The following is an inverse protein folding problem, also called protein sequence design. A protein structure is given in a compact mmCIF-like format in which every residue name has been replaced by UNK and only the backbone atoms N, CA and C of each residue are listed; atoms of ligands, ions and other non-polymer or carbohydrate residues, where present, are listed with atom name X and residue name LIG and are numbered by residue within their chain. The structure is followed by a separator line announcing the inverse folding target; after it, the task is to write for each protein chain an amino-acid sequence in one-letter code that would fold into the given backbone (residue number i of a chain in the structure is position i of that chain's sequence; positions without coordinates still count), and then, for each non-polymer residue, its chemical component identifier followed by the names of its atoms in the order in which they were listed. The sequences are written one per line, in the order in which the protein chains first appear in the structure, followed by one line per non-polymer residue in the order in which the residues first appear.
data_IF_879713633084
#
_entry.id   IF_879713633084
#
_cell.length_a   1.000
_cell.length_b   1.000
_cell.length_c   1.000
_cell.angle_alpha   90.00
_cell.angle_beta   90.00
_cell.angle_gamma   90.00
#
_symmetry.space_group_name_H-M   'P 1'
#
loop_
_entity.id
_entity.type
_entity.pdbx_description
1 polymer ?
#
# COMPACT_ATOMS: atom_id res chain seq x y z
N UNK A 1 37.14 -14.81 -35.88
CA UNK A 1 36.83 -14.97 -34.33
C UNK A 1 36.17 -14.33 -33.32
N UNK A 2 35.27 -14.95 -33.07
CA UNK A 2 33.58 -14.35 -32.55
C UNK A 2 34.21 -14.32 -30.96
N UNK A 3 33.71 -12.55 -30.61
CA UNK A 3 33.78 -12.27 -29.66
C UNK A 3 32.37 -12.32 -28.76
N UNK A 4 32.22 -13.12 -28.42
CA UNK A 4 31.23 -13.54 -27.47
C UNK A 4 30.55 -12.81 -26.41
N UNK A 5 30.05 -11.90 -26.82
CA UNK A 5 28.82 -10.73 -26.34
C UNK A 5 27.71 -11.94 -25.36
N UNK A 6 28.34 -12.80 -24.16
CA UNK A 6 26.94 -13.72 -24.03
C UNK A 6 26.70 -13.11 -22.20
N UNK A 7 27.56 -11.88 -21.61
CA UNK A 7 27.05 -12.23 -20.18
C UNK A 7 26.32 -10.33 -20.59
N UNK A 8 25.62 -9.64 -21.57
CA UNK A 8 25.28 -8.40 -21.02
C UNK A 8 23.34 -8.77 -21.20
N UNK A 9 23.19 -10.44 -21.57
CA UNK A 9 21.70 -10.44 -21.06
C UNK A 9 21.14 -10.28 -19.99
N UNK A 10 22.21 -10.69 -18.65
CA UNK A 10 21.13 -10.96 -17.57
C UNK A 10 21.49 -9.35 -16.63
N UNK A 11 21.91 -8.67 -17.28
CA UNK A 11 22.05 -7.36 -16.57
C UNK A 11 20.87 -6.39 -16.78
N UNK A 12 20.65 -6.38 -18.30
CA UNK A 12 19.22 -5.77 -19.06
C UNK A 12 18.00 -6.86 -18.37
N UNK A 13 17.77 -7.44 -17.63
CA UNK A 13 16.63 -7.69 -17.41
C UNK A 13 15.90 -6.59 -16.17
N UNK A 14 15.62 -5.26 -17.52
CA UNK A 14 14.68 -4.25 -17.40
C UNK A 14 13.79 -5.14 -16.39
N UNK A 15 13.45 -4.74 -14.98
CA UNK A 15 12.81 -4.66 -14.54
C UNK A 15 11.23 -4.49 -14.72
N UNK A 16 10.43 -5.29 -15.22
CA UNK A 16 9.26 -5.19 -16.00
C UNK A 16 8.86 -3.71 -15.77
N UNK A 17 8.44 -2.91 -16.95
CA UNK A 17 8.09 -1.44 -16.87
C UNK A 17 6.74 -1.16 -16.18
N UNK A 18 6.64 -1.22 -15.25
CA UNK A 18 5.42 -0.47 -14.67
C UNK A 18 5.33 1.19 -13.85
N UNK A 19 4.35 2.18 -14.54
CA UNK A 19 5.16 3.39 -14.57
C UNK A 19 4.36 3.70 -12.97
N UNK A 20 5.38 3.57 -11.66
CA UNK A 20 5.18 3.20 -10.34
C UNK A 20 4.06 5.08 -10.22
N UNK A 21 4.49 5.87 -10.49
CA UNK A 21 4.12 7.06 -9.81
C UNK A 21 2.47 7.29 -10.60
N UNK A 22 2.49 6.55 -11.84
CA UNK A 22 0.54 6.82 -12.62
C UNK A 22 -0.29 5.39 -11.37
N UNK A 23 1.04 4.57 -11.19
CA UNK A 23 -0.20 3.11 -10.04
C UNK A 23 0.08 4.12 -8.33
N UNK A 24 0.73 4.82 -7.97
CA UNK A 24 -0.02 5.55 -6.55
C UNK A 24 -0.87 6.42 -7.50
N UNK A 25 -0.73 7.02 -8.26
CA UNK A 25 -1.94 8.06 -8.33
C UNK A 25 -3.01 7.43 -8.90
N UNK A 26 -3.17 6.10 -9.37
CA UNK A 26 -4.63 5.30 -9.37
C UNK A 26 -4.84 4.95 -8.23
N UNK A 27 -4.19 4.37 -7.33
CA UNK A 27 -4.20 4.08 -6.06
C UNK A 27 -5.15 4.62 -5.49
N UNK A 28 -4.52 5.97 -5.16
CA UNK A 28 -4.80 7.47 -4.59
C UNK A 28 -6.89 7.80 -5.05
N UNK A 29 -6.45 7.50 -6.46
CA UNK A 29 -7.99 7.82 -6.86
C UNK A 29 -8.38 6.86 -6.80
N UNK A 30 -8.65 5.65 -6.62
CA UNK A 30 -9.54 4.28 -6.10
C UNK A 30 -10.12 4.79 -4.41
N UNK A 31 -8.59 4.94 -3.90
CA UNK A 31 -9.15 4.80 -1.96
C UNK A 31 -10.10 6.42 -1.86
N UNK A 32 -9.88 7.62 -3.02
CA UNK A 32 -10.75 8.98 -2.95
C UNK A 32 -12.26 8.42 -3.57
N UNK A 33 -12.39 7.39 -4.35
CA UNK A 33 -13.32 7.09 -4.83
C UNK A 33 -13.56 7.87 -6.46
N UNK A 34 -12.63 8.25 -6.62
CA UNK A 34 -12.39 9.04 -8.11
C UNK A 34 -12.86 8.02 -9.40
N UNK A 35 -13.75 7.74 -9.37
CA UNK A 35 -13.64 6.28 -10.72
C UNK A 35 -13.02 6.39 -12.15
N UNK A 36 -13.87 7.93 -12.15
CA UNK A 36 -13.87 8.32 -13.56
C UNK A 36 -12.20 8.46 -13.80
N UNK A 37 -11.46 9.21 -13.03
CA UNK A 37 -10.14 9.42 -13.08
C UNK A 37 -9.42 8.12 -12.81
N UNK A 38 -9.50 7.25 -12.14
CA UNK A 38 -9.02 5.89 -11.66
C UNK A 38 -8.84 5.14 -13.00
N UNK A 39 -9.93 5.14 -13.43
CA UNK A 39 -10.19 4.43 -14.62
C UNK A 39 -9.66 4.96 -16.28
N UNK A 40 -9.37 6.03 -16.46
CA UNK A 40 -8.40 7.51 -17.04
C UNK A 40 -7.28 6.66 -16.57
N UNK A 41 -6.37 6.61 -15.24
CA UNK A 41 -5.47 6.29 -14.86
C UNK A 41 -4.99 5.05 -15.21
N UNK A 42 -5.75 3.94 -14.78
CA UNK A 42 -5.68 2.37 -15.02
C UNK A 42 -5.16 2.45 -16.90
N UNK A 43 -5.99 3.07 -18.02
CA UNK A 43 -5.64 2.83 -19.13
C UNK A 43 -4.60 3.43 -19.60
N UNK A 44 -3.88 4.65 -18.91
CA UNK A 44 -2.60 5.18 -19.13
C UNK A 44 -1.30 4.55 -18.07
N UNK A 45 -1.43 3.16 -17.33
CA UNK A 45 -1.12 2.43 -17.04
C UNK A 45 -0.76 1.24 -17.99
N UNK A 46 -2.05 0.92 -18.68
CA UNK A 46 -1.80 -0.02 -19.53
C UNK A 46 -1.17 0.02 -20.84
N UNK A 47 -1.12 1.60 -21.67
CA UNK A 47 -0.21 2.30 -22.55
C UNK A 47 0.84 2.05 -22.49
N UNK A 48 1.35 2.92 -21.02
CA UNK A 48 2.98 2.79 -20.89
C UNK A 48 3.71 1.34 -20.18
N UNK A 49 2.69 0.08 -19.85
CA UNK A 49 3.57 -1.05 -19.73
C UNK A 49 4.01 -1.46 -20.80
N UNK A 50 4.86 -2.48 -20.63
CA UNK A 50 5.19 -3.44 -21.27
C UNK A 50 4.97 -4.43 -22.12
N UNK A 51 3.66 -4.81 -21.93
CA UNK A 51 2.75 -6.20 -22.34
C UNK A 51 3.22 -7.36 -22.15
N UNK A 52 4.21 -7.32 -21.22
CA UNK A 52 4.74 -8.54 -20.95
C UNK A 52 3.74 -9.65 -19.95
N UNK A 53 3.56 -10.85 -19.17
CA UNK A 53 3.23 -11.58 -18.41
C UNK A 53 2.96 -11.20 -17.27
N UNK A 54 3.96 -10.29 -16.72
CA UNK A 54 3.96 -9.71 -15.52
C UNK A 54 3.39 -8.38 -15.36
N UNK A 55 3.49 -7.36 -16.14
CA UNK A 55 2.51 -6.37 -16.11
C UNK A 55 0.87 -6.32 -16.64
N UNK A 56 1.07 -8.00 -17.32
CA UNK A 56 -0.26 -7.55 -17.51
C UNK A 56 -1.08 -8.23 -16.39
N UNK A 57 -0.28 -9.53 -15.85
CA UNK A 57 -1.06 -9.77 -14.22
C UNK A 57 -1.30 -8.36 -13.47
N UNK A 58 0.09 -7.09 -12.84
CA UNK A 58 -0.09 -6.27 -12.33
C UNK A 58 -1.21 -5.69 -12.62
N UNK A 59 -1.46 -5.19 -13.95
CA UNK A 59 -2.22 -4.19 -14.52
C UNK A 59 -3.91 -5.11 -14.33
N UNK A 60 -4.03 -6.34 -14.16
CA UNK A 60 -5.07 -7.07 -13.96
C UNK A 60 -5.34 -7.03 -12.18
N UNK A 61 -4.68 -7.07 -11.50
CA UNK A 61 -4.98 -6.95 -10.66
C UNK A 61 -5.22 -5.19 -10.06
N UNK A 62 -4.76 -4.36 -10.71
CA UNK A 62 -5.17 -2.98 -10.58
C UNK A 62 -6.76 -2.92 -11.09
N UNK A 63 -6.90 -3.76 -12.44
CA UNK A 63 -8.79 -3.65 -12.63
C UNK A 63 -9.50 -4.58 -11.59
N UNK A 64 -9.06 -5.44 -10.85
CA UNK A 64 -9.57 -5.91 -9.65
C UNK A 64 -10.19 -5.09 -8.57
N UNK A 65 -8.92 -4.25 -8.26
CA UNK A 65 -8.98 -4.19 -7.11
C UNK A 65 -10.61 -1.99 -7.53
N UNK A 66 -10.02 -1.77 -8.80
CA UNK A 66 -10.95 -0.44 -9.10
C UNK A 66 -12.79 -1.10 -9.34
N UNK A 67 -12.84 -2.73 -9.31
CA UNK A 67 -14.20 -3.06 -9.47
C UNK A 67 -14.59 -3.69 -8.31
N UNK A 68 -13.62 -3.85 -7.50
CA UNK A 68 -14.14 -4.39 -5.74
C UNK A 68 -14.51 -3.12 -5.08
N UNK A 69 -13.78 -2.07 -5.41
CA UNK A 69 -14.06 -0.61 -4.31
C UNK A 69 -15.36 -0.20 -4.65
N UNK A 70 -15.30 0.12 -6.40
CA UNK A 70 -16.44 0.18 -7.04
C UNK A 70 -18.26 -0.10 -6.58
N UNK A 71 -17.92 -1.53 -7.13
CA UNK A 71 -19.10 -2.35 -6.86
C UNK A 71 -19.14 -2.73 -5.24
N UNK A 72 -18.35 -3.07 -4.62
CA UNK A 72 -18.41 -3.07 -3.09
C UNK A 72 -18.93 -4.52 -2.98
N UNK A 73 -18.22 -5.40 -4.07
CA UNK A 73 -18.19 -6.35 -3.96
C UNK A 73 -17.13 -7.47 -4.20
N UNK A 74 -16.33 -8.43 -3.32
CA UNK A 74 -15.35 -9.14 -2.95
C UNK A 74 -15.21 -10.11 -3.91
N UNK A 75 -16.14 -10.26 -4.82
CA UNK A 75 -16.06 -11.65 -6.10
C UNK A 75 -14.57 -11.60 -6.75
N UNK A 76 -14.15 -9.95 -7.41
CA UNK A 76 -12.87 -10.13 -7.89
C UNK A 76 -11.99 -9.66 -7.02
N UNK A 77 -11.94 -9.65 -5.84
CA UNK A 77 -10.31 -9.69 -5.03
C UNK A 77 -11.14 -9.73 -3.35
N UNK A 78 -10.36 -10.29 -2.54
CA UNK A 78 -10.64 -11.00 -1.03
C UNK A 78 -9.84 -9.16 -0.35
N UNK A 79 -9.64 -8.54 -0.63
CA UNK A 79 -9.08 -7.18 0.49
C UNK A 79 -9.70 -5.95 0.93
N UNK A 80 -10.98 -5.42 0.17
CA UNK A 80 -11.36 -4.05 0.97
C UNK A 80 -11.87 -4.77 2.18
N UNK A 81 -12.14 -5.46 2.21
CA UNK A 81 -13.19 -6.33 3.45
C UNK A 81 -11.96 -5.99 4.83
N UNK A 82 -11.12 -6.78 4.16
CA UNK A 82 -9.59 -7.20 5.24
C UNK A 82 -9.19 -6.20 5.63
N UNK A 83 -9.13 -5.26 4.85
CA UNK A 83 -8.15 -3.48 5.36
C UNK A 83 -8.70 -3.06 5.41
N UNK A 84 -10.07 -2.65 5.52
CA UNK A 84 -10.88 -1.76 6.18
C UNK A 84 -11.75 -1.92 7.57
N UNK A 85 -10.67 -3.61 7.99
CA UNK A 85 -11.59 -3.91 9.21
C UNK A 85 -10.05 -4.49 9.99
N UNK A 86 -9.29 -4.85 9.42
CA UNK A 86 -8.75 -5.55 10.21
C UNK A 86 -7.43 -4.59 10.97
N UNK A 87 -6.88 -5.23 12.14
CA UNK A 87 -5.59 -5.09 13.03
C UNK A 87 -4.64 -4.67 11.38
N UNK A 88 -3.80 -3.97 12.02
CA UNK A 88 -2.65 -3.64 11.37
C UNK A 88 -1.60 -4.69 11.37
N UNK A 89 -1.53 -5.90 12.15
CA UNK A 89 -0.78 -6.68 12.43
C UNK A 89 -0.76 -7.92 11.04
N UNK A 90 -2.48 -7.92 10.63
CA UNK A 90 -3.27 -9.19 9.76
C UNK A 90 -2.46 -8.26 8.23
N UNK A 91 -2.64 -7.01 8.15
CA UNK A 91 -2.45 -6.06 6.98
C UNK A 91 -0.76 -6.82 6.55
N UNK A 92 0.26 -6.50 7.86
CA UNK A 92 1.24 -6.80 7.73
C UNK A 92 1.42 -7.78 7.27
N UNK A 93 1.38 -8.49 7.99
CA UNK A 93 0.60 -10.77 7.49
C UNK A 93 0.58 -10.81 6.11
N UNK A 94 -0.45 -10.35 4.96
CA UNK A 94 -1.08 -10.60 3.93
C UNK A 94 0.07 -9.90 3.33
N UNK A 95 0.67 -8.38 3.43
CA UNK A 95 1.47 -7.59 2.79
C UNK A 95 3.03 -8.96 2.59
N UNK A 96 3.30 -9.41 3.37
CA UNK A 96 4.67 -10.42 3.71
C UNK A 96 4.41 -11.40 2.81
N UNK A 97 2.94 -11.94 2.81
CA UNK A 97 2.62 -12.98 2.40
C UNK A 97 2.41 -12.91 0.61
N UNK A 98 1.71 -11.89 0.51
CA UNK A 98 1.53 -11.11 -1.30
C UNK A 98 3.34 -10.96 -1.82
N UNK A 99 4.38 -10.58 -0.93
CA UNK A 99 5.57 -10.02 -1.08
C UNK A 99 6.39 -11.32 -1.60
N UNK A 100 6.21 -12.60 -0.85
CA UNK A 100 6.87 -14.03 -1.18
C UNK A 100 6.19 -14.46 -2.39
N UNK A 101 4.85 -14.47 -2.78
CA UNK A 101 4.48 -15.07 -3.71
C UNK A 101 4.83 -14.07 -5.14
N UNK A 102 4.87 -13.13 -4.93
CA UNK A 102 5.41 -12.01 -6.18
C UNK A 102 7.08 -12.38 -6.46
N UNK A 103 7.78 -13.52 -5.94
CA UNK A 103 9.56 -13.50 -5.83
C UNK A 103 9.39 -15.28 -6.25
N UNK A 104 8.35 -15.71 -5.84
CA UNK A 104 8.31 -17.43 -5.59
C UNK A 104 8.44 -18.13 -7.00
N UNK A 105 9.22 -18.97 -7.33
CA UNK A 105 9.58 -19.49 -8.42
C UNK A 105 8.38 -20.57 -9.21
N UNK A 106 7.44 -21.02 -8.02
CA UNK A 106 6.30 -21.49 -8.04
C UNK A 106 5.42 -21.24 -8.77
N UNK A 107 5.60 -19.80 -8.87
CA UNK A 107 4.57 -18.88 -9.84
C UNK A 107 4.79 -18.63 -11.38
N UNK A 108 3.82 -18.58 -12.16
CA UNK A 108 4.46 -17.95 -12.77
C UNK A 108 4.31 -15.93 -13.26
N UNK A 109 5.06 -15.63 -14.18
CA UNK A 109 5.37 -14.48 -14.34
C UNK A 109 4.06 -13.42 -14.44
N UNK A 110 2.88 -13.77 -14.49
CA UNK A 110 1.81 -13.52 -14.33
C UNK A 110 0.90 -13.13 -12.85
N UNK A 111 1.05 -14.31 -12.35
CA UNK A 111 1.28 -14.27 -10.71
C UNK A 111 1.82 -13.55 -10.33
N UNK A 112 2.94 -13.94 -10.68
CA UNK A 112 4.06 -12.73 -9.64
C UNK A 112 3.58 -11.24 -10.15
N UNK A 113 3.37 -10.64 -11.02
CA UNK A 113 2.56 -9.16 -11.29
C UNK A 113 1.28 -8.89 -10.51
N UNK A 114 0.51 -10.05 -10.79
CA UNK A 114 -0.68 -9.96 -9.80
C UNK A 114 -0.61 -9.93 -8.14
N UNK A 115 0.23 -10.75 -7.79
CA UNK A 115 0.80 -10.09 -6.18
C UNK A 115 1.66 -8.93 -5.87
N UNK A 116 2.24 -8.95 -7.07
CA UNK A 116 3.41 -7.57 -6.82
C UNK A 116 2.26 -6.25 -6.29
N UNK A 117 1.23 -6.38 -7.29
CA UNK A 117 0.01 -5.46 -7.17
C UNK A 117 -0.52 -5.32 -5.94
N UNK A 118 -1.02 -6.49 -5.68
CA UNK A 118 -1.89 -6.11 -4.23
C UNK A 118 -0.37 -6.17 -3.17
N UNK A 119 0.71 -6.16 -2.74
CA UNK A 119 1.52 -6.01 -1.96
C UNK A 119 1.75 -4.58 -2.25
N UNK A 120 2.03 -3.65 -3.50
CA UNK A 120 1.89 -3.08 -3.35
C UNK A 120 0.73 -1.33 -2.78
N UNK A 121 -0.43 -1.94 -3.19
CA UNK A 121 -1.70 -1.29 -2.95
C UNK A 121 -1.73 -1.62 -0.96
N UNK A 122 -1.28 -2.79 -0.18
CA UNK A 122 -1.13 -2.86 0.98
C UNK A 122 0.08 -2.03 1.59
N UNK A 123 1.24 -1.55 0.84
CA UNK A 123 1.96 -0.64 1.16
C UNK A 123 1.79 0.69 1.28
N UNK A 124 1.15 0.93 0.46
CA UNK A 124 0.13 2.74 0.19
C UNK A 124 -0.86 2.59 1.30
N UNK A 125 -1.93 1.59 1.70
CA UNK A 125 -2.58 1.79 2.68
C UNK A 125 -1.83 1.84 3.99
N UNK A 126 -1.19 1.05 4.20
CA UNK A 126 -0.41 0.72 5.87
C UNK A 126 0.65 1.99 5.68
N UNK A 127 1.21 3.01 4.74
CA UNK A 127 1.48 3.92 4.97
C UNK A 127 0.66 5.32 5.58
N UNK A 128 -0.60 5.10 4.81
CA UNK A 128 -1.64 6.27 4.98
C UNK A 128 -1.91 6.34 6.41
N UNK A 129 -2.07 4.83 6.85
CA UNK A 129 -2.75 4.95 8.44
C UNK A 129 -1.56 5.27 9.34
N UNK A 130 -0.27 5.47 9.13
CA UNK A 130 0.47 6.12 10.44
C UNK A 130 0.78 7.06 9.83
N UNK A 131 0.35 7.95 9.15
CA UNK A 131 -0.09 9.15 8.67
C UNK A 131 -0.96 10.27 9.67
N UNK A 132 -2.15 9.01 9.93
CA UNK A 132 -3.20 9.24 10.65
C UNK A 132 -3.37 9.23 12.06
N UNK A 133 -2.04 8.43 12.34
CA UNK A 133 -2.36 8.55 13.99
C UNK A 133 -1.92 10.01 14.63
N UNK A 134 -2.63 10.78 15.63
CA UNK A 134 -2.62 11.73 15.76
C UNK A 134 -0.89 11.24 17.27
N UNK A 135 0.40 11.81 16.77
CA UNK A 135 1.39 11.92 17.62
C UNK A 135 0.96 12.14 18.95
N UNK A 136 0.65 11.66 19.43
CA UNK A 136 0.78 11.91 21.16
C UNK A 136 1.95 12.38 21.42
N UNK A 137 1.91 13.76 21.42
CA UNK A 137 2.86 14.52 22.07
C UNK A 137 2.58 14.46 23.56
N UNK A 138 3.43 13.27 23.87
CA UNK A 138 3.26 13.16 25.91
C UNK A 138 3.75 14.70 26.01
N UNK A 139 2.53 14.97 26.24
CA UNK A 139 2.77 16.82 26.72
C UNK A 139 3.61 16.22 28.44
N UNK A 140 4.97 16.71 28.92
CA UNK A 140 5.63 16.25 29.83
C UNK A 140 4.48 16.75 30.47
N UNK A 141 3.95 16.23 31.55
CA UNK A 141 3.18 16.45 33.49
C UNK A 141 4.14 17.96 33.65
N UNK A 142 3.77 18.65 33.21
CA UNK A 142 4.03 19.99 33.88
C UNK A 142 3.40 19.70 35.60
N UNK A 143 4.01 19.43 36.36
CA UNK A 143 4.14 19.40 37.92
C UNK A 143 3.70 20.93 38.38
N UNK A 144 2.22 21.07 37.99
CA UNK A 144 1.63 22.15 38.68
C UNK A 144 1.81 22.55 40.12
N UNK A 145 2.82 23.84 40.64
CA UNK A 145 2.91 24.21 42.08
C UNK A 145 1.99 23.58 42.93
N UNK A 146 2.62 22.41 43.54
CA UNK A 146 2.52 22.36 45.24
C UNK A 146 1.12 23.05 45.45
N UNK A 147 0.22 23.18 45.78
CA UNK A 147 -0.54 24.00 46.78
C UNK A 147 -0.28 23.79 48.18
N UNK A 148 0.53 25.22 48.42
CA UNK A 148 0.93 25.07 49.93
C UNK A 148 -0.60 25.22 50.72
N UNK A 149 -0.50 23.93 52.04
CA UNK A 149 -1.47 23.72 52.72
C UNK A 149 -1.51 25.13 53.42
N UNK A 150 -2.99 25.80 53.41
CA UNK A 150 -3.64 26.95 53.91
C UNK A 150 -3.47 26.55 55.70
N UNK A 151 -2.76 27.26 56.46
CA UNK A 151 -2.87 26.84 57.54
C UNK A 151 -4.29 27.49 57.99
N UNK A 152 -5.01 26.76 58.95
CA UNK A 152 -6.21 27.60 59.14
C UNK A 152 -6.44 28.24 60.23
N UNK A 153 -5.98 29.95 60.55
CA UNK A 153 -5.90 30.33 61.77
C UNK A 153 -6.87 30.09 62.65
N UNK A 154 -6.43 29.56 63.27
CA UNK A 154 -7.62 29.93 64.94
C UNK A 154 -8.00 31.17 65.50
N UNK A 155 -8.60 31.42 65.02
CA UNK A 155 -9.14 32.25 66.18
C UNK A 155 -9.39 32.46 67.22
N UNK A 156 -8.58 32.59 68.04
CA UNK A 156 -8.96 32.47 69.41
C UNK A 156 -9.77 33.70 70.04
N UNK A 157 -10.44 33.79 70.72
CA UNK A 157 -11.31 35.00 71.00
C UNK A 157 -10.79 35.98 71.68
#
# INVERSE_FOLDING_TARGET
MSVRKTRQKDADRESPTIPKLEVNKFLQQVEGRAWTDAEKELDNIRQKSDGGQWSRGYVKALEGLLLTFRGNDDKYIYLPRIVGISAPKVVAELKSEFAQFSVSDIHGDYDRGFFKALEDYLSLVSTSKQSSLPQSTEKPLDQGPEAQPVTPQRDEE
#
